data_IF_363556099342
#
_entry.id   IF_363556099342
#
_cell.length_a   1.000
_cell.length_b   1.000
_cell.length_c   1.000
_cell.angle_alpha   90.00
_cell.angle_beta   90.00
_cell.angle_gamma   90.00
#
_symmetry.space_group_name_H-M   'P 1'
#
loop_
_entity.id
_entity.type
_entity.pdbx_description
1 polymer ?
#
# COMPACT_ATOMS: atom_id res chain seq x y z
N UNK A 1 9.15 4.35 -6.77
CA UNK A 1 9.07 5.68 -7.54
C UNK A 1 10.15 6.63 -7.52
N UNK A 2 10.38 8.14 -7.57
CA UNK A 2 11.66 8.35 -7.75
C UNK A 2 11.38 9.19 -6.59
N UNK A 3 11.11 9.32 -5.89
CA UNK A 3 10.39 9.91 -4.58
C UNK A 3 10.99 9.11 -3.70
N UNK A 4 11.29 8.06 -3.52
CA UNK A 4 11.69 7.04 -2.31
C UNK A 4 13.09 6.96 -2.13
N UNK A 5 14.06 6.79 -1.21
CA UNK A 5 15.08 7.29 -0.60
C UNK A 5 16.18 5.54 -1.20
N UNK A 6 16.67 6.51 -1.75
CA UNK A 6 17.53 5.05 -3.00
C UNK A 6 18.70 4.83 -1.98
N UNK A 7 19.29 5.67 -0.44
CA UNK A 7 19.75 5.15 0.63
C UNK A 7 19.43 3.51 1.08
N UNK A 8 18.16 3.06 0.74
CA UNK A 8 17.87 2.35 1.97
C UNK A 8 18.01 0.64 1.94
N UNK A 9 19.15 0.31 1.00
CA UNK A 9 19.42 -1.11 0.90
C UNK A 9 19.68 -2.15 1.87
N UNK A 10 19.35 -1.56 3.01
CA UNK A 10 19.62 -2.79 4.04
C UNK A 10 18.26 -3.37 4.66
N UNK A 11 17.33 -3.06 4.15
CA UNK A 11 16.02 -3.75 4.90
C UNK A 11 14.65 -4.22 3.94
N UNK A 12 14.22 -5.18 3.77
CA UNK A 12 13.40 -5.66 2.57
C UNK A 12 12.30 -4.46 2.09
N UNK A 13 11.93 -3.66 3.44
CA UNK A 13 10.73 -2.16 3.44
C UNK A 13 11.16 -1.58 4.49
N UNK A 14 10.44 -0.52 4.53
CA UNK A 14 10.69 0.76 5.53
C UNK A 14 9.05 1.20 5.57
N UNK A 15 9.05 1.75 6.92
CA UNK A 15 7.77 2.57 6.98
C UNK A 15 8.18 4.02 7.35
N UNK A 16 7.65 5.27 6.41
CA UNK A 16 7.41 6.45 6.40
C UNK A 16 6.31 6.91 7.10
N UNK A 17 6.40 7.72 8.36
CA UNK A 17 5.55 8.15 9.40
C UNK A 17 5.28 9.35 7.82
N UNK A 18 3.85 9.61 7.76
CA UNK A 18 3.32 11.00 6.97
C UNK A 18 3.15 11.76 8.12
N UNK A 19 3.45 12.97 7.46
CA UNK A 19 3.44 14.24 8.58
C UNK A 19 1.49 14.20 8.14
N UNK A 20 0.82 14.99 9.46
CA UNK A 20 -0.89 15.44 8.88
C UNK A 20 -0.66 16.41 8.27
N UNK A 21 0.25 17.31 7.93
CA UNK A 21 0.04 18.23 7.28
C UNK A 21 0.12 17.94 5.56
N UNK A 22 1.12 16.30 5.03
CA UNK A 22 1.12 16.42 4.14
C UNK A 22 -0.04 16.06 3.23
N UNK A 23 -0.10 16.27 1.96
CA UNK A 23 -1.61 15.99 1.10
C UNK A 23 -1.45 14.24 1.08
N UNK A 24 -0.40 13.82 1.23
CA UNK A 24 -0.33 12.26 0.67
C UNK A 24 -1.39 11.57 2.80
N UNK A 25 -1.09 12.19 3.49
CA UNK A 25 -1.51 11.85 4.69
C UNK A 25 -3.25 12.54 4.60
N UNK A 26 -3.50 13.60 4.21
CA UNK A 26 -4.96 14.22 4.01
C UNK A 26 -5.97 13.44 3.12
N UNK A 27 -5.22 12.68 2.06
CA UNK A 27 -5.93 12.04 0.98
C UNK A 27 -6.00 10.94 1.27
N UNK A 28 -5.27 9.86 1.88
CA UNK A 28 -5.14 8.95 2.73
C UNK A 28 -6.82 8.84 3.89
N UNK A 29 -6.36 9.84 4.58
CA UNK A 29 -7.32 9.97 5.94
C UNK A 29 -8.97 10.17 5.80
N UNK A 30 -9.09 11.24 4.54
CA UNK A 30 -10.51 11.50 3.97
C UNK A 30 -10.44 10.39 3.41
N UNK A 31 -10.77 9.33 2.24
CA UNK A 31 -10.65 8.20 1.86
C UNK A 31 -11.28 7.07 3.61
N UNK A 32 -10.26 7.04 4.39
CA UNK A 32 -10.61 6.20 5.44
C UNK A 32 -11.87 6.68 6.16
N UNK A 33 -11.69 7.78 6.53
CA UNK A 33 -12.95 8.72 7.00
C UNK A 33 -14.12 8.48 6.32
N UNK A 34 -14.32 8.16 4.91
CA UNK A 34 -15.54 8.41 4.26
C UNK A 34 -16.33 7.33 4.85
N UNK A 35 -16.13 5.71 5.46
CA UNK A 35 -16.84 4.93 6.03
C UNK A 35 -16.04 4.44 7.51
N UNK A 36 -15.32 4.98 7.77
CA UNK A 36 -14.79 4.49 9.85
C UNK A 36 -14.72 5.84 9.99
N UNK A 37 -15.38 6.08 11.15
CA UNK A 37 -14.91 7.65 11.95
C UNK A 37 -14.12 6.99 13.02
N UNK A 38 -13.21 6.12 12.61
CA UNK A 38 -12.31 6.13 14.03
C UNK A 38 -11.13 7.43 14.03
N UNK A 39 -10.32 7.73 15.59
CA UNK A 39 -9.11 8.17 15.53
C UNK A 39 -8.15 7.43 14.56
N UNK A 40 -7.29 8.25 13.77
CA UNK A 40 -6.35 7.59 13.62
C UNK A 40 -5.09 8.08 13.93
N UNK A 41 -4.23 7.22 14.34
CA UNK A 41 -2.98 7.44 15.55
C UNK A 41 -1.93 7.86 14.42
N UNK A 42 -1.93 7.11 13.53
CA UNK A 42 -0.74 7.93 12.56
C UNK A 42 -0.90 6.82 11.28
N UNK A 43 -0.11 7.53 9.90
CA UNK A 43 -0.48 6.76 8.85
C UNK A 43 0.90 6.61 8.39
N UNK A 44 1.34 5.76 8.11
CA UNK A 44 2.46 5.27 7.72
C UNK A 44 2.72 4.80 6.12
N UNK A 45 3.76 4.94 5.47
CA UNK A 45 3.82 4.83 4.06
C UNK A 45 4.38 3.35 4.09
N UNK A 46 4.35 2.68 3.64
CA UNK A 46 5.01 1.37 3.17
C UNK A 46 6.07 1.77 1.42
N UNK A 47 7.78 1.34 1.85
CA UNK A 47 8.05 1.06 0.64
C UNK A 47 9.03 -0.09 0.53
N UNK A 48 8.24 -0.85 0.12
CA UNK A 48 9.21 -1.61 -0.55
C UNK A 48 9.42 -2.55 -1.94
N UNK A 49 10.61 -1.86 -2.33
CA UNK A 49 10.56 -1.99 -3.95
C UNK A 49 10.68 -3.05 -4.47
N UNK A 50 10.95 -4.12 -3.93
CA UNK A 50 11.04 -5.75 -4.75
C UNK A 50 9.18 -5.66 -5.08
N UNK A 51 8.21 -5.64 -4.12
CA UNK A 51 6.82 -5.44 -4.16
C UNK A 51 5.98 -4.68 -5.62
N UNK A 52 6.40 -3.29 -5.31
CA UNK A 52 6.17 -2.46 -5.99
C UNK A 52 7.14 -2.72 -7.25
N UNK A 53 7.90 -3.19 -7.58
CA UNK A 53 7.94 -3.37 -9.03
C UNK A 53 7.39 -4.42 -9.96
N UNK A 54 7.12 -5.48 -9.18
CA UNK A 54 6.22 -6.98 -8.82
C UNK A 54 5.13 -6.18 -9.22
N UNK A 55 4.70 -6.11 -8.21
CA UNK A 55 2.94 -4.78 -9.02
C UNK A 55 3.22 -3.93 -9.87
N UNK A 56 3.89 -3.09 -10.49
CA UNK A 56 3.93 -2.34 -11.99
C UNK A 56 4.04 -2.93 -13.07
N UNK A 57 5.07 -4.23 -13.33
CA UNK A 57 4.85 -5.43 -14.35
C UNK A 57 3.36 -5.76 -14.71
N UNK A 58 2.79 -6.23 -13.41
CA UNK A 58 1.22 -6.88 -13.57
C UNK A 58 1.05 -5.72 -13.75
N UNK A 59 0.58 -4.55 -13.32
CA UNK A 59 -0.17 -3.49 -13.96
C UNK A 59 0.01 -3.07 -14.92
N UNK A 60 1.04 -3.06 -15.87
CA UNK A 60 1.51 -2.78 -17.35
C UNK A 60 0.65 -3.74 -18.07
N UNK A 61 0.75 -5.25 -17.71
CA UNK A 61 0.65 -6.35 -18.53
C UNK A 61 -1.57 -6.68 -18.51
N UNK A 62 -1.48 -5.82 -17.01
CA UNK A 62 -3.21 -5.62 -17.06
C UNK A 62 -4.11 -4.22 -18.14
N UNK A 63 -2.71 -3.41 -18.31
CA UNK A 63 -3.11 -2.16 -18.97
C UNK A 63 -3.19 -2.27 -20.46
N UNK A 64 -2.62 -3.47 -20.83
CA UNK A 64 -2.14 -3.75 -22.69
C UNK A 64 -3.37 -4.57 -22.34
N UNK A 65 -3.54 -5.63 -21.55
CA UNK A 65 -5.00 -6.41 -21.55
C UNK A 65 -6.52 -5.97 -21.61
N UNK A 66 -6.41 -4.79 -20.75
CA UNK A 66 -8.06 -3.84 -20.57
C UNK A 66 -7.83 -2.81 -21.85
N UNK A 67 -6.95 -2.28 -21.76
CA UNK A 67 -6.99 -0.85 -22.66
C UNK A 67 -7.28 0.20 -21.99
N UNK A 68 -8.57 0.99 -22.16
CA UNK A 68 -9.51 2.16 -21.66
C UNK A 68 -10.47 1.89 -20.36
N UNK A 69 -10.53 0.47 -20.79
CA UNK A 69 -11.26 -0.37 -19.30
C UNK A 69 -10.31 -0.21 -18.35
N UNK A 70 -8.93 -0.05 -17.93
CA UNK A 70 -7.76 -0.51 -17.10
C UNK A 70 -8.41 0.69 -15.67
N UNK A 71 -8.83 1.89 -16.17
CA UNK A 71 -8.87 3.00 -14.85
C UNK A 71 -10.03 2.02 -14.08
N UNK A 72 -10.91 1.23 -14.48
CA UNK A 72 -11.81 0.62 -13.39
C UNK A 72 -11.34 -0.73 -12.85
N UNK A 73 -10.25 -1.62 -12.90
CA UNK A 73 -9.58 -2.46 -12.45
C UNK A 73 -8.50 -2.10 -11.37
N UNK A 74 -7.70 -0.94 -11.42
CA UNK A 74 -7.02 -0.32 -10.75
C UNK A 74 -7.83 0.65 -10.14
N UNK A 75 -8.18 -0.15 -8.17
CA UNK A 75 -9.03 0.77 -7.17
C UNK A 75 -8.21 0.75 -6.58
N UNK A 76 -8.12 1.63 -5.06
CA UNK A 76 -7.70 1.89 -3.56
C UNK A 76 -8.69 1.79 -2.89
N UNK A 77 -8.18 0.00 -2.05
CA UNK A 77 -9.36 -0.24 -1.51
C UNK A 77 -8.50 -0.17 0.01
N UNK A 78 -9.08 -0.65 0.97
CA UNK A 78 -8.89 -1.36 2.25
C UNK A 78 -8.31 -2.27 2.69
N UNK A 79 -7.32 -2.96 3.87
CA UNK A 79 -7.45 -4.23 4.31
C UNK A 79 -7.14 -4.59 5.41
N UNK A 80 -7.93 -4.95 6.03
CA UNK A 80 -7.84 -4.88 7.51
C UNK A 80 -7.02 -6.24 7.97
N UNK A 81 -6.59 -6.29 8.77
CA UNK A 81 -4.97 -7.64 9.48
C UNK A 81 -4.79 -7.05 11.02
N UNK A 82 -4.44 -8.38 11.67
CA UNK A 82 -3.64 -8.57 13.02
C UNK A 82 -2.42 -8.21 12.58
N UNK A 83 -2.05 -8.04 13.78
CA UNK A 83 -0.94 -7.41 14.52
C UNK A 83 0.39 -8.35 13.80
N UNK A 84 0.36 -9.45 14.23
CA UNK A 84 1.18 -10.72 13.67
C UNK A 84 1.41 -10.91 12.20
N UNK A 85 0.37 -10.31 11.41
CA UNK A 85 0.50 -10.29 9.59
C UNK A 85 1.40 -8.78 8.94
N UNK A 86 1.27 -7.80 10.03
CA UNK A 86 1.97 -6.61 9.83
C UNK A 86 3.29 -6.48 8.75
N UNK A 87 4.18 -7.47 9.92
CA UNK A 87 5.54 -7.58 8.99
C UNK A 87 6.13 -8.37 7.80
N UNK A 88 4.66 -9.81 8.03
CA UNK A 88 4.97 -10.24 6.58
C UNK A 88 4.12 -9.69 5.53
N UNK A 89 3.15 -8.58 5.66
CA UNK A 89 2.78 -8.35 4.30
C UNK A 89 3.50 -7.12 3.78
N UNK A 90 3.86 -6.14 4.47
CA UNK A 90 5.12 -5.82 4.62
C UNK A 90 6.05 -6.12 3.75
N UNK A 91 6.68 -6.70 4.24
CA UNK A 91 7.79 -7.60 3.70
C UNK A 91 7.54 -8.76 2.46
N UNK A 92 6.32 -9.24 2.56
CA UNK A 92 6.17 -10.18 1.29
C UNK A 92 5.11 -9.96 0.55
N UNK A 93 4.26 -8.92 0.91
CA UNK A 93 2.73 -8.46 0.41
C UNK A 93 1.72 -9.62 0.86
N UNK A 94 0.32 -9.23 0.23
CA UNK A 94 -0.70 -9.72 0.18
C UNK A 94 -0.56 -11.34 -0.21
N UNK A 95 -0.80 -12.34 0.97
CA UNK A 95 -0.90 -13.55 0.58
C UNK A 95 -2.35 -13.89 1.21
N UNK A 96 -2.58 -14.91 0.13
CA UNK A 96 -4.02 -15.50 0.35
C UNK A 96 -4.28 -16.78 1.58
N UNK A 97 -2.90 -17.24 1.90
CA UNK A 97 -3.04 -17.99 3.14
C UNK A 97 -2.82 -17.34 4.03
N UNK A 98 -3.15 -15.55 4.32
CA UNK A 98 -3.53 -15.01 5.44
C UNK A 98 -4.95 -14.94 5.63
N UNK A 99 -5.80 -14.98 4.32
CA UNK A 99 -7.03 -14.65 4.46
C UNK A 99 -8.02 -15.69 5.75
N UNK A 100 -8.59 -14.79 6.45
CA UNK A 100 -9.51 -15.77 7.49
C UNK A 100 -8.89 -16.31 8.77
N UNK A 101 -7.29 -16.33 9.16
CA UNK A 101 -6.44 -15.95 9.93
C UNK A 101 -6.59 -15.17 10.92
N UNK A 102 -7.72 -15.50 12.07
CA UNK A 102 -8.26 -14.71 13.34
C UNK A 102 -6.91 -15.19 14.75
#
# INVERSE_FOLDING_TARGET
PDYWDSTLFECIFHKINLSTSSKEYQEVETAFHTTAPNQIVRIERIQNREIYEIYEVKRQAMMKKYGGNFAEKELRLFHGTSVENIEKINAGGLNRSYAGMR
#
